data_IF_101919559456
#
_entry.id   IF_101919559456
#
_cell.length_a   1.000
_cell.length_b   1.000
_cell.length_c   1.000
_cell.angle_alpha   90.00
_cell.angle_beta   90.00
_cell.angle_gamma   90.00
#
_symmetry.space_group_name_H-M   'P 1'
#
loop_
_entity.id
_entity.type
_entity.pdbx_description
1 polymer ?
#
# COMPACT_ATOMS: atom_id res chain seq x y z
N UNK A 1 -4.64 -1.55 28.79
CA UNK A 1 -4.49 -0.52 28.36
C UNK A 1 -6.04 -0.06 28.17
N UNK A 2 -6.40 0.70 28.70
CA UNK A 2 -8.22 1.63 28.40
C UNK A 2 -7.59 2.64 26.61
N UNK A 3 -7.60 1.71 26.28
CA UNK A 3 -8.24 2.78 24.54
C UNK A 3 -9.29 3.59 24.56
N UNK A 4 -9.29 4.75 23.75
CA UNK A 4 -10.51 5.55 24.35
C UNK A 4 -11.69 5.00 23.74
N UNK A 5 -12.55 4.78 23.72
CA UNK A 5 -13.71 4.41 22.95
C UNK A 5 -14.20 4.90 21.68
N UNK A 6 -14.77 4.28 20.91
CA UNK A 6 -15.12 4.53 19.67
C UNK A 6 -15.54 5.61 19.66
N UNK A 7 -15.53 7.27 18.81
CA UNK A 7 -16.33 8.24 19.10
C UNK A 7 -16.96 7.63 18.16
N UNK A 8 -18.46 8.30 18.16
CA UNK A 8 -19.58 8.20 17.68
C UNK A 8 -19.40 8.77 16.42
N UNK A 9 -19.38 7.94 14.93
CA UNK A 9 -20.08 8.63 13.33
C UNK A 9 -18.70 7.93 13.02
N UNK A 10 -17.72 6.88 13.64
CA UNK A 10 -16.62 6.07 12.83
C UNK A 10 -16.50 4.69 11.92
N UNK A 11 -16.15 4.63 11.01
CA UNK A 11 -16.37 2.91 10.48
C UNK A 11 -15.11 2.33 11.23
N UNK A 12 -15.13 1.27 11.85
CA UNK A 12 -14.15 0.66 12.33
C UNK A 12 -12.83 0.38 11.66
N UNK A 13 -13.03 0.40 10.28
CA UNK A 13 -11.94 0.26 9.25
C UNK A 13 -10.92 1.72 9.26
N UNK A 14 -11.30 3.44 9.35
CA UNK A 14 -11.29 4.50 9.61
C UNK A 14 -10.61 4.27 11.05
N UNK A 15 -11.05 3.59 12.00
CA UNK A 15 -10.38 3.91 13.30
C UNK A 15 -9.06 2.81 13.41
N UNK A 16 -9.27 2.05 12.73
CA UNK A 16 -7.83 0.57 12.22
C UNK A 16 -6.76 1.37 11.38
N UNK A 17 -6.76 1.72 10.64
CA UNK A 17 -6.14 2.57 10.02
C UNK A 17 -5.31 3.87 10.71
N UNK A 18 -5.89 4.89 11.74
CA UNK A 18 -5.33 5.65 12.42
C UNK A 18 -4.40 4.95 13.48
N UNK A 19 -4.87 4.08 14.07
CA UNK A 19 -3.90 3.34 15.20
C UNK A 19 -2.47 2.42 14.48
N UNK A 20 -2.58 2.03 13.33
CA UNK A 20 -2.30 1.24 12.34
C UNK A 20 -0.92 2.44 11.96
N UNK A 21 -1.45 3.75 11.80
CA UNK A 21 -0.12 4.55 11.67
C UNK A 21 0.10 5.09 12.93
N UNK A 22 -0.58 5.68 14.09
CA UNK A 22 0.41 6.37 15.56
C UNK A 22 1.03 4.83 15.62
N UNK A 23 0.54 3.27 15.54
CA UNK A 23 1.89 2.56 16.37
C UNK A 23 3.14 2.45 15.16
N UNK A 24 2.66 2.81 13.52
CA UNK A 24 3.83 3.19 12.69
C UNK A 24 5.15 4.32 13.04
N UNK A 25 4.85 4.96 13.87
CA UNK A 25 5.33 6.13 14.36
C UNK A 25 4.65 7.62 14.14
N UNK A 26 3.30 7.36 13.65
CA UNK A 26 2.88 8.80 12.96
C UNK A 26 2.79 8.84 11.55
N UNK A 27 2.11 9.76 11.01
CA UNK A 27 1.46 10.35 9.52
C UNK A 27 3.13 11.20 9.05
N UNK A 28 3.50 11.41 9.84
CA UNK A 28 4.83 12.45 9.61
C UNK A 28 6.32 11.30 9.37
N UNK A 29 6.21 10.41 10.29
CA UNK A 29 7.48 9.21 10.21
C UNK A 29 7.05 8.50 8.43
N UNK A 30 5.71 8.22 8.36
CA UNK A 30 5.01 7.62 7.17
C UNK A 30 5.70 8.56 6.22
N UNK A 31 5.48 9.56 5.64
CA UNK A 31 5.86 10.48 5.05
C UNK A 31 6.84 11.13 4.97
N UNK A 32 7.37 10.55 5.65
CA UNK A 32 9.51 11.70 5.91
C UNK A 32 9.27 12.77 5.35
N UNK A 33 8.40 13.36 5.68
CA UNK A 33 8.46 15.15 4.46
C UNK A 33 7.92 14.98 3.11
N UNK A 34 7.01 13.99 2.92
CA UNK A 34 6.66 14.16 1.69
C UNK A 34 4.96 14.38 1.71
N UNK A 35 4.71 15.85 1.10
CA UNK A 35 3.62 16.52 0.95
C UNK A 35 2.51 15.85 0.49
N UNK A 36 2.61 14.15 -0.21
CA UNK A 36 1.42 13.87 -0.67
C UNK A 36 1.47 12.55 -0.23
N UNK A 37 0.20 12.01 0.84
CA UNK A 37 0.15 10.69 1.40
C UNK A 37 -0.84 9.71 -0.06
N UNK A 38 0.11 8.31 0.53
CA UNK A 38 -0.55 7.44 -0.65
C UNK A 38 -0.87 6.23 -0.41
N UNK A 39 -1.73 5.82 -0.59
CA UNK A 39 -2.23 4.39 -0.04
C UNK A 39 -2.81 3.66 -0.81
N UNK A 40 -2.31 2.44 -0.76
CA UNK A 40 -3.52 1.29 -1.61
C UNK A 40 -4.69 0.49 -1.04
N UNK A 41 -5.32 0.37 -1.00
CA UNK A 41 -6.94 -0.26 -0.42
C UNK A 41 -6.50 -1.46 -1.67
N UNK A 42 -6.05 -2.85 -1.20
CA UNK A 42 -6.36 -3.94 -1.89
C UNK A 42 -7.16 -5.22 -1.14
N UNK A 43 -7.96 -5.75 -2.43
CA UNK A 43 -8.69 -7.12 -1.95
C UNK A 43 -10.21 -6.08 -2.08
N UNK A 44 -10.24 -4.80 -2.40
CA UNK A 44 -11.72 -4.56 -2.77
C UNK A 44 -13.06 -5.37 -3.34
N UNK A 45 -13.89 -5.41 -2.64
CA UNK A 45 -15.48 -6.39 -4.03
C UNK A 45 -16.31 -5.32 -3.88
N UNK A 46 -17.27 -5.83 -5.30
CA UNK A 46 -18.68 -5.33 -5.28
C UNK A 46 -19.28 -4.84 -3.76
N UNK A 47 -19.12 -6.07 -2.74
CA UNK A 47 -19.64 -5.42 -1.57
C UNK A 47 -19.01 -4.22 -0.80
N UNK A 48 -17.95 -3.98 -1.17
CA UNK A 48 -16.77 -2.98 -0.62
C UNK A 48 -16.74 -1.57 -1.60
N UNK A 49 -17.45 -1.50 -2.92
CA UNK A 49 -18.24 -1.27 -4.02
C UNK A 49 -19.20 -0.69 -4.17
N UNK A 50 -19.77 -1.43 -3.74
CA UNK A 50 -21.51 -1.52 -3.86
C UNK A 50 -21.92 0.04 -3.49
N UNK A 51 -21.44 1.10 -3.07
CA UNK A 51 -21.59 2.24 -3.02
C UNK A 51 -22.95 2.71 -4.77
N UNK A 52 -24.00 1.99 -3.92
CA UNK A 52 -25.07 2.39 -5.31
C UNK A 52 -25.36 3.94 -5.39
N UNK A 53 -24.63 4.60 -4.70
CA UNK A 53 -24.68 6.53 -4.44
C UNK A 53 -22.94 6.14 -4.18
N UNK A 54 -22.04 6.95 -4.69
CA UNK A 54 -21.22 7.71 -4.57
C UNK A 54 -20.61 8.52 -3.39
N UNK A 55 -22.18 8.87 -2.62
CA UNK A 55 -22.26 10.02 -1.80
C UNK A 55 -22.18 9.07 -0.34
N UNK A 56 -21.99 7.78 -0.11
CA UNK A 56 -21.32 6.45 0.45
C UNK A 56 -20.44 6.17 0.96
N UNK A 57 -19.48 6.47 -0.20
CA UNK A 57 -17.96 6.41 0.17
C UNK A 57 -17.41 7.45 0.94
N UNK A 58 -17.78 8.59 1.14
CA UNK A 58 -17.78 9.81 1.89
C UNK A 58 -18.03 9.08 3.37
N UNK A 59 -18.57 8.70 3.73
CA UNK A 59 -19.09 8.73 5.03
C UNK A 59 -17.92 7.33 5.92
N UNK A 60 -17.67 6.51 5.31
CA UNK A 60 -16.74 5.37 5.83
C UNK A 60 -15.21 6.17 5.44
N UNK A 61 -14.73 6.61 4.70
CA UNK A 61 -13.75 6.98 4.47
C UNK A 61 -13.31 8.29 5.27
N UNK A 62 -13.76 9.37 4.64
CA UNK A 62 -14.25 11.14 4.78
C UNK A 62 -13.53 11.21 6.71
N UNK A 63 -14.19 10.37 7.48
CA UNK A 63 -14.06 10.14 8.73
C UNK A 63 -12.42 10.04 8.99
N UNK A 64 -11.91 9.16 8.73
CA UNK A 64 -10.14 8.51 8.73
C UNK A 64 -9.46 9.66 8.23
N UNK A 65 -9.31 10.30 6.54
CA UNK A 65 -8.53 10.94 6.14
C UNK A 65 -8.86 12.18 6.89
N UNK A 66 -10.47 12.89 7.41
CA UNK A 66 -10.09 13.72 8.42
C UNK A 66 -9.15 14.04 9.34
N UNK A 67 -9.00 13.31 10.24
CA UNK A 67 -8.76 13.04 11.58
C UNK A 67 -7.28 12.87 11.00
N UNK A 68 -6.52 11.67 9.83
CA UNK A 68 -5.01 12.10 9.77
C UNK A 68 -4.49 13.31 8.86
N UNK A 69 -5.44 14.38 8.10
CA UNK A 69 -5.51 15.34 7.55
C UNK A 69 -5.30 16.60 8.74
N UNK A 70 -6.19 16.02 9.60
CA UNK A 70 -6.13 17.42 10.99
C UNK A 70 -4.96 17.65 11.74
N UNK A 71 -4.53 15.80 11.96
CA UNK A 71 -3.15 15.65 12.50
C UNK A 71 -2.05 16.10 11.89
N UNK A 72 -1.97 16.38 10.77
CA UNK A 72 -1.00 16.65 9.81
C UNK A 72 -0.82 18.18 10.36
N UNK A 73 -1.88 18.92 9.87
CA UNK A 73 -2.17 20.05 9.74
C UNK A 73 -1.93 20.84 11.10
N UNK A 74 -2.45 20.28 12.23
CA UNK A 74 -2.29 20.64 13.80
C UNK A 74 -0.87 20.88 14.23
N UNK A 75 0.08 19.93 13.38
CA UNK A 75 1.40 19.98 13.48
C UNK A 75 2.74 20.38 12.91
N UNK A 76 2.39 20.72 11.62
CA UNK A 76 2.80 21.67 10.50
C UNK A 76 2.94 23.15 10.58
N UNK A 77 2.19 24.05 11.36
CA UNK A 77 2.45 24.92 11.92
C UNK A 77 2.07 25.90 10.67
N UNK A 78 2.07 25.98 9.17
CA UNK A 78 1.04 26.52 8.48
C UNK A 78 1.64 26.04 7.28
N UNK A 79 2.01 25.09 7.24
CA UNK A 79 2.11 24.24 6.02
C UNK A 79 0.67 24.27 5.24
N UNK A 80 1.03 23.79 3.57
CA UNK A 80 -0.46 23.32 2.75
C UNK A 80 -0.71 22.02 3.14
N UNK A 81 -2.39 21.95 3.15
CA UNK A 81 -3.05 21.01 3.52
C UNK A 81 -2.45 19.22 2.56
N UNK A 82 -2.83 18.62 3.48
CA UNK A 82 -2.35 16.99 3.09
C UNK A 82 -2.64 16.52 2.03
N UNK A 83 -2.27 16.58 0.13
CA UNK A 83 -2.89 16.06 -0.30
C UNK A 83 -2.68 13.95 -0.03
N UNK A 84 -3.93 13.43 -0.66
CA UNK A 84 -4.01 12.54 -0.43
C UNK A 84 -4.62 11.36 -1.35
N UNK A 85 -3.74 11.03 -1.47
CA UNK A 85 -4.26 9.53 -2.85
C UNK A 85 -4.05 8.35 -2.34
N UNK A 86 -5.40 7.74 -2.74
CA UNK A 86 -6.09 6.69 -2.27
C UNK A 86 -6.49 5.25 -3.38
N UNK A 87 -5.41 4.40 -3.75
CA UNK A 87 -5.61 3.51 -5.26
C UNK A 87 -6.43 2.64 -4.65
N UNK A 88 -7.85 2.32 -4.90
CA UNK A 88 -8.57 1.10 -4.64
C UNK A 88 -8.36 0.16 -5.35
N UNK A 89 -7.95 -1.37 -4.99
CA UNK A 89 -7.46 -2.24 -5.85
C UNK A 89 -8.38 -3.42 -5.47
N UNK A 90 -9.12 -3.73 -6.61
CA UNK A 90 -9.69 -5.32 -7.06
C UNK A 90 -10.11 -5.72 -8.19
N UNK A 91 -10.59 -7.10 -8.47
CA UNK A 91 -11.03 -7.76 -9.11
C UNK A 91 -12.44 -7.57 -9.65
N UNK A 92 -13.60 -7.08 -8.33
CA UNK A 92 -14.69 -7.06 -8.92
C UNK A 92 -15.08 -5.33 -8.62
N UNK A 93 -14.25 -3.88 -8.41
CA UNK A 93 -14.54 -3.13 -8.65
C UNK A 93 -15.33 -2.72 -9.38
N UNK A 94 -16.34 -1.83 -9.45
CA UNK A 94 -16.99 -1.26 -10.76
C UNK A 94 -16.20 0.04 -11.07
N UNK A 95 -16.25 0.34 -12.60
CA UNK A 95 -15.66 1.60 -13.02
C UNK A 95 -16.12 2.76 -13.27
N UNK A 96 -16.87 2.87 -12.72
CA UNK A 96 -18.22 3.92 -12.39
C UNK A 96 -17.33 5.11 -11.55
N UNK A 97 -16.74 3.86 -10.36
CA UNK A 97 -16.01 5.19 -9.63
C UNK A 97 -14.68 5.81 -9.43
N UNK A 98 -14.46 5.83 -10.89
CA UNK A 98 -12.73 6.21 -10.93
C UNK A 98 -13.18 7.76 -11.00
N UNK A 99 -12.41 8.86 -10.45
CA UNK A 99 -12.36 10.28 -10.67
C UNK A 99 -13.26 11.03 -9.84
N UNK A 100 -13.75 10.06 -8.40
CA UNK A 100 -14.61 10.84 -7.30
C UNK A 100 -13.53 12.12 -6.49
N UNK A 101 -13.36 12.93 -6.29
CA UNK A 101 -12.52 14.30 -5.41
C UNK A 101 -13.46 14.21 -4.54
N UNK A 102 -12.71 14.09 -3.15
CA UNK A 102 -13.45 14.31 -1.96
C UNK A 102 -12.75 16.02 -1.58
N UNK A 103 -13.76 16.98 -2.21
CA UNK A 103 -13.44 18.82 -2.14
C UNK A 103 -13.15 19.24 -1.06
N UNK A 104 -13.15 18.37 0.32
CA UNK A 104 -13.23 19.38 1.58
C UNK A 104 -11.67 18.60 2.26
N UNK A 105 -11.25 17.41 1.71
CA UNK A 105 -10.00 16.79 2.60
C UNK A 105 -8.87 16.83 1.50
N UNK A 106 -8.88 17.06 0.05
CA UNK A 106 -7.72 17.31 -1.04
C UNK A 106 -7.51 15.46 -0.90
N UNK A 107 -8.84 14.79 -1.27
CA UNK A 107 -8.17 13.41 -1.32
C UNK A 107 -8.93 13.00 -2.59
N UNK A 108 -8.21 12.25 -3.76
CA UNK A 108 -8.21 11.53 -5.08
C UNK A 108 -8.36 10.26 -4.85
N UNK A 109 -9.14 9.64 -5.18
CA UNK A 109 -9.56 8.09 -4.91
C UNK A 109 -9.10 7.60 -6.64
N UNK A 110 -8.79 6.36 -6.94
CA UNK A 110 -8.40 5.89 -8.06
C UNK A 110 -8.52 4.33 -7.95
N UNK A 111 -9.56 4.09 -9.09
CA UNK A 111 -10.39 2.64 -8.96
C UNK A 111 -9.44 1.71 -10.07
N UNK A 112 -9.05 0.46 -9.33
CA UNK A 112 -8.22 -0.33 -10.15
C UNK A 112 -9.19 -1.93 -10.63
N UNK A 113 -9.73 -1.84 -11.40
CA UNK A 113 -10.70 -2.82 -11.82
C UNK A 113 -9.64 -4.53 -11.84
N UNK A 114 -9.25 -5.36 -11.02
CA UNK A 114 -8.34 -6.08 -11.27
C UNK A 114 -6.93 -6.51 -10.09
N UNK A 115 -5.83 -6.95 -10.65
CA UNK A 115 -5.12 -7.38 -9.27
C UNK A 115 -4.03 -6.28 -9.01
N UNK A 116 -3.17 -5.91 -8.00
CA UNK A 116 -1.98 -5.51 -7.22
C UNK A 116 -0.97 -5.48 -9.16
N UNK A 117 -0.81 -6.66 -9.54
CA UNK A 117 0.03 -6.65 -10.50
C UNK A 117 -0.33 -5.61 -12.05
N UNK A 118 -1.55 -5.38 -12.35
CA UNK A 118 -1.92 -4.56 -12.72
C UNK A 118 -2.09 -2.93 -12.47
N UNK A 119 -1.33 -2.86 -11.20
CA UNK A 119 -0.98 -1.34 -11.17
C UNK A 119 0.82 -1.02 -11.14
N UNK A 120 0.75 0.27 -11.58
CA UNK A 120 1.77 0.49 -12.16
C UNK A 120 3.27 0.59 -10.75
N UNK A 121 4.49 0.04 -11.23
CA UNK A 121 5.32 -0.25 -10.07
C UNK A 121 5.48 0.75 -9.04
N UNK A 122 5.64 1.94 -9.64
CA UNK A 122 5.97 3.43 -9.24
C UNK A 122 4.70 3.29 -8.25
N UNK A 123 3.79 3.46 -8.48
CA UNK A 123 2.43 3.69 -7.67
C UNK A 123 2.69 2.69 -6.18
N UNK A 124 2.90 1.40 -6.49
CA UNK A 124 3.58 0.43 -5.20
C UNK A 124 4.84 0.72 -4.35
N UNK A 125 5.62 1.26 -5.22
CA UNK A 125 7.16 1.57 -4.73
C UNK A 125 6.81 3.19 -3.77
N UNK A 126 5.65 3.78 -4.24
CA UNK A 126 5.11 5.46 -3.65
C UNK A 126 4.39 4.77 -2.45
N UNK A 127 4.15 4.08 -2.07
CA UNK A 127 2.79 3.64 -1.29
C UNK A 127 3.38 4.08 0.01
N UNK A 128 2.58 4.34 0.75
CA UNK A 128 3.13 5.17 2.23
C UNK A 128 2.46 4.15 3.29
N UNK A 129 1.01 3.74 3.51
CA UNK A 129 0.76 2.45 3.30
C UNK A 129 -0.83 1.84 2.68
N UNK A 130 -0.20 0.59 3.12
CA UNK A 130 -1.13 -0.71 1.89
C UNK A 130 -2.26 -1.26 2.94
N UNK A 131 -3.56 -1.53 3.00
CA UNK A 131 -4.56 -1.88 3.22
C UNK A 131 -5.04 -2.96 2.79
N UNK A 132 -5.33 -4.31 3.52
CA UNK A 132 -6.24 -5.72 3.22
C UNK A 132 -7.15 -5.67 5.06
N UNK A 133 -9.00 -4.74 3.88
CA UNK A 133 -9.66 -5.29 5.30
C UNK A 133 -10.27 -6.65 4.97
N UNK A 134 -10.40 -7.35 6.19
CA UNK A 134 -10.91 -8.84 6.53
C UNK A 134 -10.23 -9.24 5.64
N UNK A 135 -8.90 -9.62 4.80
CA UNK A 135 -8.56 -10.08 3.43
C UNK A 135 -8.73 -11.44 3.84
N UNK A 136 -8.81 -12.82 4.14
CA UNK A 136 -8.84 -13.79 4.24
C UNK A 136 -7.90 -13.95 3.72
N UNK A 137 -6.43 -13.71 3.96
CA UNK A 137 -5.33 -14.70 3.06
C UNK A 137 -4.94 -15.93 2.88
N UNK A 138 -4.86 -16.44 4.21
CA UNK A 138 -4.98 -17.88 4.45
C UNK A 138 -5.80 -18.72 3.14
N UNK A 139 -7.30 -17.97 2.61
CA UNK A 139 -8.41 -18.84 2.25
C UNK A 139 -8.33 -18.67 0.82
N UNK A 140 -7.15 -17.49 0.38
CA UNK A 140 -7.27 -17.18 -1.16
C UNK A 140 -6.11 -16.78 -1.88
N UNK A 141 -5.56 -18.02 -2.52
CA UNK A 141 -3.65 -18.22 -3.49
C UNK A 141 -3.97 -16.25 -3.89
N UNK A 142 -4.71 -16.17 -4.60
CA UNK A 142 -5.21 -15.22 -5.15
C UNK A 142 -4.52 -14.10 -4.85
N UNK A 143 -3.84 -14.03 -3.41
CA UNK A 143 -3.35 -12.82 -2.68
C UNK A 143 -1.96 -13.47 -2.50
N UNK A 144 -1.15 -14.66 -3.01
CA UNK A 144 -0.13 -14.44 -3.07
C UNK A 144 0.65 -13.98 -4.26
N UNK A 145 0.59 -13.24 -5.28
CA UNK A 145 1.35 -12.94 -6.07
C UNK A 145 1.12 -11.46 -5.79
N UNK A 146 0.07 -10.93 -5.00
CA UNK A 146 0.53 -9.40 -4.63
C UNK A 146 1.06 -9.02 -3.04
N UNK A 147 1.24 -9.94 -2.67
CA UNK A 147 1.76 -10.14 -1.33
C UNK A 147 3.24 -10.02 -1.73
N UNK A 148 4.02 -11.74 -2.83
CA UNK A 148 4.99 -11.00 -3.05
C UNK A 148 6.06 -10.06 -4.14
N UNK A 149 4.70 -9.25 -5.05
CA UNK A 149 5.23 -8.08 -5.38
C UNK A 149 4.91 -6.32 -4.13
N UNK A 150 4.36 -6.98 -3.05
CA UNK A 150 4.82 -5.98 -1.96
C UNK A 150 5.65 -6.20 -0.86
N UNK A 151 6.25 -7.58 -0.60
CA UNK A 151 7.76 -8.08 -0.07
C UNK A 151 9.02 -7.11 -1.22
N UNK A 152 8.56 -7.46 -2.65
CA UNK A 152 9.87 -7.25 -3.29
C UNK A 152 9.85 -5.61 -3.20
N UNK A 153 8.67 -5.16 -3.85
CA UNK A 153 9.01 -3.52 -4.25
C UNK A 153 8.01 -2.91 -3.32
N UNK A 154 7.84 -2.89 -1.94
CA UNK A 154 7.19 -1.83 -0.97
C UNK A 154 7.41 -1.77 -0.25
N UNK A 155 8.11 -0.63 0.36
CA UNK A 155 8.65 -0.46 2.04
C UNK A 155 7.43 0.35 2.93
N UNK A 156 6.18 0.35 2.38
CA UNK A 156 4.94 0.21 2.90
C UNK A 156 4.71 -0.27 3.86
N UNK A 157 4.29 0.34 5.51
CA UNK A 157 3.64 -1.07 6.34
C UNK A 157 2.23 -1.49 5.78
N UNK A 158 1.85 -3.12 5.55
CA UNK A 158 0.77 -3.36 4.90
C UNK A 158 -0.32 -3.76 6.41
N UNK A 159 -1.12 -3.37 6.52
CA UNK A 159 -2.11 -3.63 7.62
C UNK A 159 -2.87 -4.46 6.76
N UNK A 160 -3.22 -5.86 7.56
CA UNK A 160 -4.33 -6.71 6.82
C UNK A 160 -5.50 -6.91 8.32
N UNK A 161 -6.36 -7.00 8.35
CA UNK A 161 -7.49 -7.06 9.08
C UNK A 161 -8.48 -8.45 8.72
N UNK A 162 -8.82 -8.96 9.82
CA UNK A 162 -9.68 -10.53 9.86
C UNK A 162 -10.91 -10.00 10.85
N UNK A 163 -11.74 -11.19 10.34
CA UNK A 163 -13.18 -11.00 10.94
C UNK A 163 -12.89 -12.02 12.95
N UNK A 164 -12.09 -12.65 12.85
CA UNK A 164 -11.43 -13.35 13.86
C UNK A 164 -10.09 -13.59 14.32
N UNK A 165 -9.46 -13.62 15.25
CA UNK A 165 -8.49 -13.75 16.07
C UNK A 165 -7.62 -15.40 15.21
N UNK A 166 -8.77 -16.59 15.06
CA UNK A 166 -8.45 -17.90 14.54
C UNK A 166 -7.63 -17.25 12.95
N UNK A 167 -8.66 -16.48 12.07
CA UNK A 167 -8.21 -15.83 10.33
C UNK A 167 -7.00 -15.37 10.80
N UNK A 168 -6.87 -14.46 11.66
CA UNK A 168 -5.63 -13.49 11.70
C UNK A 168 -4.60 -14.40 11.82
N UNK A 169 -4.43 -15.08 12.78
CA UNK A 169 -3.37 -16.79 13.04
C UNK A 169 -2.90 -17.15 12.14
N UNK A 170 -3.90 -17.80 11.29
CA UNK A 170 -4.01 -18.34 10.03
C UNK A 170 -3.31 -17.71 8.28
N UNK A 171 -3.91 -16.23 8.57
CA UNK A 171 -3.30 -15.06 7.71
C UNK A 171 -1.76 -14.89 8.27
N UNK A 172 -1.47 -15.12 9.39
CA UNK A 172 -0.02 -14.90 9.76
C UNK A 172 1.18 -16.19 9.48
N UNK A 173 0.30 -17.47 9.73
CA UNK A 173 0.90 -18.74 9.31
C UNK A 173 1.52 -18.67 7.58
N UNK A 174 0.31 -18.12 6.67
CA UNK A 174 1.01 -18.30 5.42
C UNK A 174 1.59 -17.51 5.09
N UNK A 175 1.61 -16.07 5.67
CA UNK A 175 2.38 -14.84 5.47
C UNK A 175 3.93 -15.70 5.63
N UNK A 176 4.18 -15.96 6.97
CA UNK A 176 5.22 -16.43 7.13
C UNK A 176 6.02 -17.33 5.87
N UNK A 177 4.83 -18.64 5.95
CA UNK A 177 4.94 -19.26 4.82
C UNK A 177 5.88 -18.64 3.15
N UNK A 178 4.31 -17.95 2.57
CA UNK A 178 5.11 -17.55 1.57
C UNK A 178 6.02 -16.49 1.44
N UNK A 179 6.27 -16.35 2.43
CA UNK A 179 7.43 -14.73 2.53
C UNK A 179 8.91 -15.32 2.71
N UNK A 180 9.09 -17.14 3.32
CA UNK A 180 10.05 -17.75 3.31
C UNK A 180 10.40 -18.20 1.69
N UNK A 181 9.18 -18.56 0.71
CA UNK A 181 8.98 -18.62 -0.57
C UNK A 181 9.91 -17.45 -1.45
N UNK A 182 10.04 -16.45 -1.33
CA UNK A 182 10.37 -15.21 -1.62
C UNK A 182 12.19 -15.10 -2.05
N UNK A 183 12.20 -15.05 -3.46
CA UNK A 183 14.44 -14.78 -3.27
C UNK A 183 14.20 -13.41 -3.31
N UNK A 184 15.06 -12.92 -2.34
CA UNK A 184 15.79 -11.38 -2.32
C UNK A 184 14.71 -10.38 -1.54
N UNK A 185 13.74 -11.02 -0.76
CA UNK A 185 12.87 -10.43 -0.08
C UNK A 185 12.58 -10.66 1.59
N UNK A 186 12.40 -10.13 2.31
CA UNK A 186 12.07 -10.37 3.93
C UNK A 186 11.05 -9.84 4.05
N UNK A 187 10.07 -10.51 5.12
CA UNK A 187 9.07 -9.64 5.65
C UNK A 187 9.35 -9.33 7.13
N UNK A 188 9.23 -8.28 7.15
CA UNK A 188 9.51 -7.25 8.67
C UNK A 188 8.01 -7.22 9.54
N UNK A 189 7.80 -8.08 10.84
CA UNK A 189 6.71 -7.91 11.54
C UNK A 189 6.70 -6.42 12.51
N UNK A 190 5.87 -5.87 11.88
CA UNK A 190 5.36 -4.58 12.94
C UNK A 190 4.38 -4.64 14.00
N UNK A 191 3.73 -5.50 13.88
CA UNK A 191 2.95 -6.39 14.91
C UNK A 191 2.22 -7.54 14.68
N UNK A 192 2.32 -8.76 15.55
CA UNK A 192 2.03 -10.09 14.74
C UNK A 192 0.56 -9.62 15.28
N UNK A 193 -0.26 -10.88 14.96
CA UNK A 193 -1.79 -11.25 14.51
C UNK A 193 -2.34 -11.12 16.39
N UNK A 194 -2.97 -10.01 16.67
CA UNK A 194 -3.76 -9.56 18.09
C UNK A 194 -4.63 -8.55 17.48
N UNK A 195 -6.13 -8.74 18.95
CA UNK A 195 -6.85 -8.02 18.89
C UNK A 195 -6.98 -6.40 18.23
N UNK A 196 -7.90 -6.34 17.54
CA UNK A 196 -7.82 -4.75 16.85
C UNK A 196 -8.43 -4.19 17.92
N UNK A 197 -7.97 -2.42 18.28
CA UNK A 197 -8.63 -1.88 19.50
C UNK A 197 -9.80 -1.21 18.23
N UNK A 198 -9.64 -0.90 17.32
CA UNK A 198 -10.82 -0.30 16.60
C UNK A 198 -11.92 -1.26 15.70
N UNK A 199 -12.17 -2.69 16.49
CA UNK A 199 -12.95 -3.81 16.18
C UNK A 199 -14.42 -3.12 16.04
N UNK A 200 -15.27 -3.60 14.72
CA UNK A 200 -16.76 -3.29 15.57
C UNK A 200 -17.46 -3.99 16.98
N UNK A 201 -17.94 -3.30 17.37
CA UNK A 201 -19.19 -3.85 18.56
C UNK A 201 -19.93 -4.49 18.13
N UNK A 202 -20.69 -4.20 16.75
CA UNK A 202 -21.67 -4.99 16.24
C UNK A 202 -21.24 -6.29 15.13
N UNK A 203 -21.57 -7.62 15.27
CA UNK A 203 -21.45 -8.27 14.49
C UNK A 203 -22.43 -8.36 13.20
N UNK A 204 -22.07 -8.70 11.95
CA UNK A 204 -22.58 -8.92 11.11
C UNK A 204 -22.69 -10.31 10.43
N UNK A 205 -23.97 -10.97 9.67
CA UNK A 205 -23.77 -12.08 9.12
C UNK A 205 -22.75 -12.01 7.95
N UNK A 206 -22.01 -12.84 8.08
CA UNK A 206 -20.66 -12.96 7.50
C UNK A 206 -20.55 -14.77 6.34
N UNK A 207 -20.59 -14.97 5.35
CA UNK A 207 -20.68 -16.22 5.01
C UNK A 207 -19.23 -16.90 4.94
N UNK A 208 -19.59 -17.58 6.08
CA UNK A 208 -18.18 -18.59 6.49
C UNK A 208 -18.11 -19.87 5.39
N UNK A 209 -16.79 -19.69 4.71
CA UNK A 209 -16.25 -20.65 3.37
C UNK A 209 -16.09 -22.02 4.18
N UNK A 210 -15.48 -22.26 4.86
CA UNK A 210 -15.52 -23.83 5.36
C UNK A 210 -16.52 -24.10 5.51
N UNK A 211 -17.47 -23.80 6.11
CA UNK A 211 -18.50 -24.65 6.91
C UNK A 211 -19.85 -23.86 5.99
N UNK A 212 -20.02 -23.44 5.10
CA UNK A 212 -21.06 -23.04 4.37
C UNK A 212 -22.47 -22.56 5.03
N UNK A 213 -21.90 -21.69 5.91
CA UNK A 213 -23.00 -21.24 7.04
C UNK A 213 -22.94 -20.36 7.33
N UNK A 214 -23.91 -18.98 7.26
CA UNK A 214 -23.72 -17.68 8.10
C UNK A 214 -23.25 -17.57 9.47
N UNK A 215 -22.44 -16.90 9.73
CA UNK A 215 -21.89 -16.43 11.08
C UNK A 215 -22.01 -15.31 11.39
N UNK A 216 -22.36 -14.87 12.33
CA UNK A 216 -22.27 -13.48 12.93
C UNK A 216 -20.83 -13.25 13.49
N UNK A 217 -20.06 -12.41 12.38
CA UNK A 217 -18.88 -11.78 13.14
C UNK A 217 -18.53 -10.56 13.33
N UNK A 218 -17.69 -9.85 13.99
CA UNK A 218 -17.64 -8.64 14.15
C UNK A 218 -16.45 -8.11 12.79
N UNK A 219 -16.18 -7.36 12.34
CA UNK A 219 -15.48 -6.46 11.08
C UNK A 219 -14.49 -5.64 12.21
N UNK A 220 -13.44 -6.19 11.43
CA UNK A 220 -12.25 -5.94 11.50
C UNK A 220 -11.56 -6.71 13.52
N UNK A 221 -12.10 -7.43 13.72
CA UNK A 221 -12.10 -7.98 15.05
C UNK A 221 -10.33 -8.58 15.45
N UNK A 222 -9.71 -8.61 14.59
CA UNK A 222 -8.53 -8.91 14.89
C UNK A 222 -7.63 -8.18 13.14
N UNK A 223 -6.16 -8.05 14.07
CA UNK A 223 -5.67 -7.54 12.54
C UNK A 223 -4.03 -7.81 13.13
N UNK A 224 -3.29 -7.86 11.63
CA UNK A 224 -1.59 -7.95 11.68
C UNK A 224 -0.84 -6.45 10.78
N UNK A 225 0.33 -6.36 11.31
CA UNK A 225 1.13 -6.00 10.08
C UNK A 225 2.53 -6.00 9.87
N UNK A 226 2.82 -6.37 8.59
CA UNK A 226 3.93 -6.42 8.23
C UNK A 226 4.65 -5.51 7.49
N UNK A 227 5.70 -5.54 6.63
CA UNK A 227 6.66 -4.71 5.64
C UNK A 227 7.22 -5.84 4.46
N UNK A 228 7.43 -5.20 3.72
CA UNK A 228 8.66 -6.06 2.48
C UNK A 228 9.94 -5.04 3.17
N UNK A 229 10.50 -5.71 3.13
CA UNK A 229 12.20 -4.99 3.10
C UNK A 229 13.29 -5.99 2.14
N UNK A 230 13.79 -5.73 1.32
CA UNK A 230 14.80 -6.11 0.75
C UNK A 230 16.16 -6.27 1.22
N UNK A 231 17.04 -6.97 1.21
CA UNK A 231 18.12 -6.99 1.83
C UNK A 231 18.67 -6.11 1.21
N UNK A 232 19.33 -5.37 2.54
CA UNK A 232 20.67 -3.95 2.29
C UNK A 232 21.22 -4.62 1.20
N UNK A 233 21.77 -3.86 0.58
CA UNK A 233 22.96 -3.86 -0.48
C UNK A 233 24.46 -3.86 0.33
N UNK A 234 24.93 -5.25 1.04
CA UNK A 234 25.92 -5.46 2.39
C UNK A 234 26.46 -3.95 2.30
N UNK A 235 26.41 -3.12 3.47
CA UNK A 235 27.51 -2.60 3.99
C UNK A 235 28.94 -2.88 4.15
N UNK A 236 30.00 -2.71 2.69
CA UNK A 236 30.70 -3.64 2.68
C UNK A 236 31.95 -3.18 1.61
N UNK A 237 32.14 -1.43 1.67
CA UNK A 237 33.09 -1.11 0.89
C UNK A 237 33.67 0.25 1.78
N UNK A 238 33.80 0.26 2.97
CA UNK A 238 34.56 1.25 3.45
C UNK A 238 35.73 1.69 2.92
N UNK A 239 36.51 1.95 1.55
CA UNK A 239 37.03 2.52 1.31
C UNK A 239 37.46 4.03 1.15
N UNK A 240 37.88 4.41 2.46
CA UNK A 240 38.66 6.01 2.67
C UNK A 240 39.43 6.04 0.99
N UNK A 241 38.30 7.24 0.12
CA UNK A 241 39.37 7.97 -0.43
C UNK A 241 40.29 9.03 0.17
N UNK A 242 41.32 8.42 0.58
CA UNK A 242 41.77 9.59 1.30
C UNK A 242 42.52 10.74 0.21
N UNK A 243 42.23 12.24 0.34
CA UNK A 243 42.80 13.17 -0.15
C UNK A 243 44.07 13.29 -0.96
N UNK A 244 43.82 13.45 -2.09
CA UNK A 244 45.04 13.16 -2.78
C UNK A 244 44.66 14.25 -4.54
N UNK A 245 45.58 15.49 -3.75
CA UNK A 245 45.77 16.35 -5.39
C UNK A 245 45.41 16.11 -6.79
N UNK A 246 45.27 16.84 -7.33
CA UNK A 246 45.34 17.62 -8.60
C UNK A 246 46.47 17.58 -9.01
N UNK A 247 46.81 16.71 -10.47
CA UNK A 247 47.75 17.67 -11.60
C UNK A 247 47.11 18.00 -12.59
N UNK A 248 47.90 18.71 -13.30
CA UNK A 248 47.04 19.65 -14.77
C UNK A 248 47.45 18.17 -15.96
N UNK A 249 46.61 19.06 -17.17
CA UNK A 249 46.51 18.88 -18.30
C UNK A 249 47.94 18.61 -19.25
N UNK A 250 47.55 17.37 -20.04
CA UNK A 250 48.33 17.64 -21.04
C UNK A 250 47.48 17.09 -22.19
N UNK A 251 47.64 18.55 -23.37
CA UNK A 251 47.31 18.05 -24.95
C UNK A 251 47.79 16.84 -25.12
N UNK A 252 47.38 16.56 -26.24
CA UNK A 252 47.98 15.56 -27.44
C UNK A 252 46.78 15.15 -28.36
N UNK A 253 46.91 16.13 -29.61
CA UNK A 253 45.95 15.71 -31.16
C UNK A 253 46.89 15.20 -31.79
N UNK A 254 46.00 13.84 -32.34
CA UNK A 254 46.32 13.42 -33.68
C UNK A 254 45.45 12.52 -34.14
N UNK A 255 44.49 11.53 -35.09
CA UNK A 255 44.34 12.48 -36.39
C UNK A 255 42.88 11.81 -37.29
N UNK A 256 42.51 12.56 -38.01
CA UNK A 256 41.67 12.07 -38.78
C UNK A 256 41.57 11.44 -39.97
N UNK A 257 40.91 9.93 -40.42
CA UNK A 257 41.06 9.86 -41.46
C UNK A 257 39.19 9.11 -42.09
N UNK A 258 39.01 9.47 -43.03
CA UNK A 258 37.93 9.64 -43.45
C UNK A 258 37.11 8.10 -44.40
N UNK A 259 35.94 8.07 -44.51
CA UNK A 259 35.15 7.27 -45.50
C UNK A 259 33.60 7.57 -45.46
N UNK A 260 33.93 8.35 -46.41
CA UNK A 260 32.42 8.27 -47.28
C UNK A 260 31.43 7.23 -47.88
N UNK A 261 30.65 7.40 -48.60
CA UNK A 261 30.10 5.96 -49.49
C UNK A 261 29.46 4.75 -48.49
N UNK A 262 28.50 3.87 -49.13
CA UNK A 262 27.48 4.18 -50.46
C UNK A 262 26.71 2.86 -49.97
N UNK A 263 25.72 2.41 -50.72
CA UNK A 263 24.00 3.11 -51.47
C UNK A 263 23.07 2.89 -51.56
N UNK A 264 21.84 3.19 -51.80
CA UNK A 264 20.45 2.71 -52.08
C UNK A 264 20.14 1.63 -52.32
N UNK A 265 18.76 0.92 -52.15
CA UNK A 265 18.25 0.30 -52.92
C UNK A 265 16.92 -0.10 -52.28
N UNK A 266 15.29 0.22 -52.34
CA UNK A 266 14.77 0.23 -52.81
C UNK A 266 14.00 -1.18 -52.85
N UNK A 267 12.07 -0.91 -52.52
CA UNK A 267 10.82 -1.75 -53.29
C UNK A 267 11.13 -3.00 -53.10
N UNK A 268 10.19 -3.80 -52.46
CA UNK A 268 8.77 -4.41 -53.16
C UNK A 268 7.65 -4.52 -52.36
N UNK A 269 6.32 -4.23 -53.22
CA UNK A 269 5.08 -3.98 -52.80
C UNK A 269 4.88 -5.71 -52.75
N UNK A 270 2.79 -5.74 -52.36
CA UNK A 270 2.14 -6.81 -53.00
C UNK A 270 2.52 -8.50 -52.10
N UNK A 271 1.58 -7.99 -50.93
CA UNK A 271 0.49 -9.38 -51.02
C UNK A 271 -0.97 -9.05 -49.85
#
# INVERSE_FOLDING_TARGET
EDWPMVPQGFSSRGHSIRIAVERCGGVRRLLAGAKKWHVLCLGADQEEATFERPEKLDDHFESCWMELSLAHESAADGEEPLEIHVDVIGPNLDARLAGIEHKRLNVEYRFWPGYLREVPIQRVQSAHLVTCFNAGIWGYDSWRAAIETLLRESFAPVLVTAYSMEEAADDEDVLDEWASGVPDATLEWRWRAERNPAADTKARITHDRENCKDAERAENLAWLCFQGKTPSSTEGSSTRLSSGKVPARQQDAEEAEDAEDAEDAEDAEDA
#
